data_IF_642887296366
#
_entry.id   IF_642887296366
#
_cell.length_a   1.000
_cell.length_b   1.000
_cell.length_c   1.000
_cell.angle_alpha   90.00
_cell.angle_beta   90.00
_cell.angle_gamma   90.00
#
_symmetry.space_group_name_H-M   'P 1'
#
loop_
_entity.id
_entity.type
_entity.pdbx_description
1 polymer ?
#
# COMPACT_ATOMS: atom_id res chain seq x y z
N UNK A 1 -21.64 -7.47 15.45
CA UNK A 1 -20.39 -7.94 16.22
C UNK A 1 -20.48 -7.42 18.22
N UNK A 2 -20.37 -8.75 18.83
CA UNK A 2 -20.02 -8.42 19.92
C UNK A 2 -19.29 -8.14 20.23
N UNK A 3 -18.73 -7.54 21.20
CA UNK A 3 -17.66 -6.60 21.70
C UNK A 3 -16.78 -7.76 23.28
N UNK A 4 -15.61 -7.96 22.76
CA UNK A 4 -14.80 -9.22 24.07
C UNK A 4 -14.29 -8.20 25.16
N UNK A 5 -14.91 -8.08 26.62
CA UNK A 5 -14.35 -7.39 27.64
C UNK A 5 -13.42 -8.22 28.09
N UNK A 6 -12.40 -7.91 27.83
CA UNK A 6 -10.76 -8.52 28.47
C UNK A 6 -10.13 -8.64 29.57
N UNK A 7 -9.90 -9.27 30.43
CA UNK A 7 -8.85 -8.92 31.70
C UNK A 7 -7.52 -9.69 31.37
N UNK A 8 -6.89 -9.05 31.69
CA UNK A 8 -5.20 -9.80 31.48
C UNK A 8 -4.39 -10.43 32.66
N UNK A 9 -4.31 -11.46 33.08
CA UNK A 9 -3.44 -12.02 34.11
C UNK A 9 -1.44 -12.07 33.46
N UNK A 10 -0.65 -11.30 34.35
CA UNK A 10 0.63 -11.05 34.00
C UNK A 10 0.82 -9.79 33.39
N UNK A 11 1.10 -8.82 33.60
CA UNK A 11 1.60 -7.33 33.72
C UNK A 11 3.34 -7.24 32.63
N UNK A 12 3.55 -8.22 32.37
CA UNK A 12 4.85 -8.05 31.98
C UNK A 12 5.15 -7.64 30.57
N UNK A 13 6.28 -7.64 29.52
CA UNK A 13 6.27 -7.12 28.58
C UNK A 13 5.65 -7.05 27.24
N UNK A 14 4.84 -8.54 27.26
CA UNK A 14 3.82 -9.13 26.44
C UNK A 14 2.67 -8.08 26.46
N UNK A 15 2.38 -8.08 28.28
CA UNK A 15 1.39 -7.46 27.94
C UNK A 15 1.16 -5.83 27.27
N UNK A 16 1.89 -5.27 27.65
CA UNK A 16 1.99 -4.16 26.90
C UNK A 16 2.14 -3.72 25.70
N UNK A 17 2.86 -5.09 24.60
CA UNK A 17 2.52 -5.08 23.36
C UNK A 17 1.21 -5.17 22.96
N UNK A 18 0.05 -6.09 24.02
CA UNK A 18 -0.71 -6.84 23.32
C UNK A 18 -1.85 -5.39 24.15
N UNK A 19 -1.34 -4.67 24.94
CA UNK A 19 -2.48 -3.24 25.11
C UNK A 19 -2.15 -2.40 24.01
N UNK A 20 -1.31 -2.15 23.60
CA UNK A 20 -0.69 -1.32 22.24
C UNK A 20 -1.58 -1.70 21.13
N UNK A 21 -1.78 -2.75 20.79
CA UNK A 21 -2.16 -3.70 19.67
C UNK A 21 -3.80 -3.04 19.88
N UNK A 22 -4.14 -3.55 20.96
CA UNK A 22 -5.67 -3.37 21.07
C UNK A 22 -6.05 -1.74 21.00
N UNK A 23 -4.95 -0.85 21.51
CA UNK A 23 -5.23 0.35 21.30
C UNK A 23 -4.93 1.06 20.46
N UNK A 24 -4.09 0.51 19.74
CA UNK A 24 -3.91 0.85 18.15
C UNK A 24 -4.68 0.55 17.02
N UNK A 25 -6.11 0.53 17.38
CA UNK A 25 -7.64 -0.72 16.18
C UNK A 25 -6.73 -1.50 15.78
N UNK A 26 -5.48 -1.82 15.98
CA UNK A 26 -4.80 -3.24 15.17
C UNK A 26 -5.75 -4.69 15.13
N UNK A 27 -6.42 -5.22 16.10
CA UNK A 27 -7.34 -5.76 16.42
C UNK A 27 -8.78 -5.41 15.84
N UNK A 28 -9.26 -4.29 15.12
CA UNK A 28 -10.54 -3.90 14.35
C UNK A 28 -11.67 -5.24 14.63
N UNK A 29 -11.59 -6.41 13.89
CA UNK A 29 -11.94 -7.62 13.86
C UNK A 29 -12.51 -8.30 15.03
N UNK A 30 -11.47 -8.11 16.11
CA UNK A 30 -12.29 -9.30 17.43
C UNK A 30 -13.05 -8.11 18.05
N UNK A 31 -13.12 -6.66 18.38
CA UNK A 31 -13.27 -5.44 19.11
C UNK A 31 -13.04 -5.93 20.49
N UNK A 32 -11.99 -5.97 21.17
CA UNK A 32 -11.71 -6.00 22.17
C UNK A 32 -11.45 -4.40 23.23
N UNK A 33 -12.08 -4.92 24.00
CA UNK A 33 -12.26 -3.90 25.10
C UNK A 33 -11.58 -4.29 26.31
N UNK A 34 -9.89 -3.94 27.12
CA UNK A 34 -9.69 -3.84 28.16
C UNK A 34 -10.02 -3.63 29.01
N UNK A 35 -10.57 -4.01 30.39
CA UNK A 35 -11.32 -3.82 31.49
C UNK A 35 -10.58 -4.39 32.66
N UNK A 36 -9.44 -5.41 32.47
CA UNK A 36 -8.96 -5.20 33.61
C UNK A 36 -7.74 -6.09 33.77
N UNK A 37 -7.04 -5.86 34.62
CA UNK A 37 -5.40 -6.52 34.30
C UNK A 37 -5.19 -6.91 35.65
N UNK A 38 -4.22 -7.96 36.08
CA UNK A 38 -3.84 -8.47 36.97
C UNK A 38 -2.24 -8.34 37.08
N UNK A 39 -1.46 -8.74 38.50
CA UNK A 39 -0.01 -8.55 38.36
C UNK A 39 0.66 -8.80 39.74
N UNK A 40 1.01 -9.95 40.05
CA UNK A 40 1.49 -9.75 42.12
C UNK A 40 2.39 -8.63 42.02
N UNK A 41 3.34 -8.35 41.05
CA UNK A 41 3.78 -6.84 41.08
C UNK A 41 3.43 -5.56 40.17
N UNK A 42 2.76 -5.08 41.37
CA UNK A 42 2.47 -3.77 41.46
C UNK A 42 3.06 -2.72 39.99
N UNK A 43 4.38 -2.74 39.93
CA UNK A 43 5.60 -2.27 39.59
C UNK A 43 5.70 -2.57 37.98
N UNK A 44 4.98 -3.68 37.62
CA UNK A 44 4.89 -4.19 36.55
C UNK A 44 4.94 -3.61 35.22
N UNK A 45 5.22 -3.42 34.17
CA UNK A 45 5.12 -2.40 33.16
C UNK A 45 3.69 -2.21 32.66
N UNK A 46 2.89 -3.29 32.68
CA UNK A 46 1.46 -3.70 32.21
C UNK A 46 0.64 -3.16 33.23
N UNK A 47 0.68 -3.13 34.82
CA UNK A 47 0.05 -2.11 35.33
C UNK A 47 0.12 -0.73 35.31
N UNK A 48 1.06 -0.16 35.38
CA UNK A 48 1.48 1.27 35.32
C UNK A 48 0.64 1.55 33.73
N UNK A 49 0.60 0.92 32.93
CA UNK A 49 0.56 1.37 31.23
C UNK A 49 -1.22 1.13 31.42
N UNK A 50 -1.71 0.79 31.93
CA UNK A 50 -3.35 -0.07 32.46
C UNK A 50 -3.89 1.17 33.36
N UNK A 51 -3.06 1.66 34.53
CA UNK A 51 -3.53 2.20 35.31
C UNK A 51 -3.90 3.78 34.18
N UNK A 52 -2.48 3.91 33.51
CA UNK A 52 -2.50 5.26 32.78
C UNK A 52 -4.11 5.46 31.70
N UNK A 53 -4.22 4.38 31.09
CA UNK A 53 -5.57 4.01 30.64
C UNK A 53 -6.87 3.92 31.35
N UNK A 54 -6.98 3.65 32.79
CA UNK A 54 -7.40 3.90 33.52
C UNK A 54 -8.71 2.65 33.36
N UNK A 55 -7.71 1.21 33.21
CA UNK A 55 -8.29 -0.08 33.46
C UNK A 55 -8.19 -0.26 34.89
N UNK A 56 -8.79 -1.22 35.03
CA UNK A 56 -9.14 -1.56 36.84
C UNK A 56 -7.32 -2.28 36.60
N UNK A 57 -6.89 -2.39 38.18
CA UNK A 57 -6.01 -3.10 38.37
C UNK A 57 -5.51 -3.92 39.46
N UNK A 58 -5.42 -5.17 40.02
CA UNK A 58 -5.42 -5.65 40.85
C UNK A 58 -4.25 -6.62 41.06
N UNK A 59 -3.86 -6.82 41.98
CA UNK A 59 -2.39 -7.89 42.65
C UNK A 59 -3.01 -9.48 42.53
N UNK A 60 -4.58 -9.36 43.02
CA UNK A 60 -5.04 -10.80 42.64
C UNK A 60 -5.84 -11.13 41.77
N UNK A 61 -5.70 -12.41 40.68
CA UNK A 61 -6.70 -12.55 39.49
C UNK A 61 -7.94 -12.39 40.24
N UNK A 62 -8.17 -12.69 41.30
CA UNK A 62 -9.60 -13.43 41.48
C UNK A 62 -10.75 -12.03 41.34
N UNK A 63 -9.70 -10.81 41.95
CA UNK A 63 -10.94 -9.40 42.02
C UNK A 63 -11.04 -9.74 40.50
N UNK A 64 -10.38 -10.14 39.10
CA UNK A 64 -11.01 -9.85 37.94
C UNK A 64 -12.49 -11.07 37.68
N UNK A 65 -12.80 -11.93 38.11
CA UNK A 65 -13.85 -12.68 37.72
C UNK A 65 -14.78 -11.83 38.71
N UNK A 66 -15.31 -10.54 39.22
CA UNK A 66 -15.72 -9.67 40.06
C UNK A 66 -16.48 -8.50 38.67
N UNK A 67 -15.81 -8.50 37.45
CA UNK A 67 -15.52 -7.70 36.74
C UNK A 67 -16.98 -7.97 35.75
N UNK A 68 -18.02 -6.74 35.95
CA UNK A 68 -19.17 -6.98 35.17
C UNK A 68 -18.87 -6.94 33.41
N UNK A 69 -19.52 -7.66 33.00
CA UNK A 69 -19.74 -8.44 31.70
C UNK A 69 -18.41 -8.86 30.74
N UNK A 70 -17.18 -9.45 32.15
CA UNK A 70 -16.30 -9.76 31.89
C UNK A 70 -16.33 -11.08 30.79
N UNK A 71 -15.92 -11.80 29.75
CA UNK A 71 -16.07 -12.74 28.76
C UNK A 71 -14.39 -13.25 28.35
N UNK A 72 -13.40 -12.65 28.18
CA UNK A 72 -12.05 -13.24 28.30
C UNK A 72 -11.15 -12.94 28.62
N UNK A 73 -10.24 -13.82 29.46
CA UNK A 73 -8.94 -13.66 30.22
C UNK A 73 -7.76 -14.34 29.22
N UNK A 74 -6.75 -13.19 28.96
CA UNK A 74 -5.76 -13.42 28.50
C UNK A 74 -4.21 -13.77 29.65
N UNK A 75 -3.85 -15.34 29.46
CA UNK A 75 -3.04 -15.46 31.10
C UNK A 75 -2.04 -15.25 29.92
N UNK A 76 -1.33 -14.08 30.52
CA UNK A 76 0.36 -14.29 30.21
C UNK A 76 1.61 -14.05 30.99
N UNK A 77 1.29 -15.17 31.92
CA UNK A 77 2.28 -15.15 33.13
C UNK A 77 3.42 -16.19 32.70
N UNK A 78 2.94 -17.07 31.51
CA UNK A 78 3.57 -18.17 31.09
C UNK A 78 4.22 -19.31 32.52
N UNK A 79 3.15 -19.36 33.07
CA UNK A 79 2.92 -20.29 34.66
C UNK A 79 2.03 -21.07 34.17
N UNK A 80 2.40 -22.25 34.11
CA UNK A 80 1.54 -23.44 34.10
C UNK A 80 0.66 -23.42 35.03
N UNK A 81 0.95 -23.24 36.15
CA UNK A 81 -0.07 -23.66 37.48
C UNK A 81 -0.89 -22.21 37.84
N UNK A 82 -0.68 -21.39 36.94
CA UNK A 82 -1.96 -20.50 36.77
C UNK A 82 -2.46 -20.53 35.64
N UNK A 83 -2.17 -21.05 34.32
CA UNK A 83 -3.07 -21.15 33.64
C UNK A 83 -4.02 -21.95 33.95
N UNK A 84 -3.63 -23.19 34.88
CA UNK A 84 -4.58 -24.71 35.28
C UNK A 84 -5.24 -24.08 36.19
N UNK A 85 -5.06 -22.91 37.41
CA UNK A 85 -5.93 -22.42 38.34
C UNK A 85 -7.03 -21.60 37.69
N UNK A 86 -6.76 -20.88 36.53
CA UNK A 86 -7.62 -20.43 35.77
C UNK A 86 -8.64 -20.88 35.31
N UNK A 87 -8.52 -22.18 34.62
CA UNK A 87 -9.28 -23.05 33.65
C UNK A 87 -10.49 -23.77 34.86
N UNK A 88 -9.28 -24.10 36.27
CA UNK A 88 -10.36 -24.31 37.42
C UNK A 88 -11.34 -23.32 37.53
N UNK A 89 -11.03 -22.40 37.79
CA UNK A 89 -11.37 -21.15 38.95
C UNK A 89 -12.38 -20.39 37.95
N UNK A 90 -11.90 -20.22 36.65
CA UNK A 90 -13.22 -18.70 35.94
C UNK A 90 -14.49 -19.08 36.21
N UNK A 91 -15.52 -18.40 36.00
CA UNK A 91 -16.46 -17.95 35.73
C UNK A 91 -16.85 -18.89 34.18
N UNK A 92 -18.05 -19.78 34.43
CA UNK A 92 -18.50 -20.62 32.84
C UNK A 92 -18.46 -19.71 32.02
N UNK A 93 -19.14 -18.48 31.68
CA UNK A 93 -19.17 -17.43 30.76
C UNK A 93 -17.60 -17.04 30.19
N UNK A 94 -17.31 -16.93 30.92
CA UNK A 94 -15.30 -16.43 30.62
C UNK A 94 -14.65 -17.72 30.10
N UNK A 95 -13.99 -16.90 28.95
CA UNK A 95 -13.52 -17.57 27.78
C UNK A 95 -11.33 -17.41 28.58
N UNK A 96 -10.94 -18.41 28.46
CA UNK A 96 -9.10 -18.70 28.86
C UNK A 96 -8.78 -18.83 27.33
N UNK A 97 -7.68 -17.63 27.35
CA UNK A 97 -6.54 -17.97 26.06
C UNK A 97 -5.25 -17.47 27.16
N UNK A 98 -4.24 -18.87 26.83
CA UNK A 98 -3.16 -19.09 27.48
C UNK A 98 -2.34 -18.52 26.67
N UNK A 99 -1.25 -18.59 27.59
CA UNK A 99 0.28 -17.95 26.99
C UNK A 99 0.27 -18.38 26.03
N UNK A 100 0.39 -19.46 25.63
CA UNK A 100 1.12 -20.54 24.59
C UNK A 100 -0.03 -19.86 23.02
N UNK A 101 -1.45 -19.81 23.65
CA UNK A 101 -2.22 -19.62 22.14
C UNK A 101 -2.61 -18.26 22.15
N UNK A 102 -2.29 -17.59 23.13
CA UNK A 102 -2.09 -15.93 22.79
C UNK A 102 -0.78 -15.46 22.04
N UNK A 103 0.58 -16.30 22.56
CA UNK A 103 1.89 -16.11 21.49
C UNK A 103 1.45 -16.48 20.13
N UNK A 104 1.21 -17.66 19.78
CA UNK A 104 0.88 -17.93 18.69
C UNK A 104 -0.23 -17.29 17.86
N UNK A 105 -1.01 -16.72 18.05
CA UNK A 105 -1.99 -15.56 17.84
C UNK A 105 -1.49 -14.31 17.35
N UNK A 106 -0.31 -14.15 18.07
CA UNK A 106 0.20 -12.73 18.16
C UNK A 106 1.44 -12.95 17.21
N UNK A 107 2.20 -14.37 16.97
CA UNK A 107 3.04 -14.77 15.72
C UNK A 107 2.48 -15.05 14.21
N UNK A 108 1.09 -15.31 14.53
CA UNK A 108 0.53 -14.41 12.92
C UNK A 108 -0.27 -13.75 12.84
N UNK A 109 -0.47 -12.85 13.82
CA UNK A 109 -0.59 -11.25 13.34
C UNK A 109 0.13 -10.53 12.73
N UNK A 110 1.47 -10.98 13.36
CA UNK A 110 3.01 -9.84 13.22
C UNK A 110 3.47 -10.49 11.64
N UNK A 111 3.37 -12.02 11.29
CA UNK A 111 3.14 -12.22 10.23
C UNK A 111 2.70 -11.37 9.15
N UNK A 112 1.58 -11.40 9.18
CA UNK A 112 0.12 -10.68 8.60
C UNK A 112 0.55 -9.38 7.99
N UNK A 113 0.93 -8.59 9.19
CA UNK A 113 1.45 -7.18 9.71
C UNK A 113 2.53 -7.36 8.28
N UNK A 114 3.79 -7.81 8.67
CA UNK A 114 4.97 -8.01 8.02
C UNK A 114 4.54 -7.94 6.60
N UNK A 115 3.98 -9.18 6.25
CA UNK A 115 3.73 -9.76 4.70
C UNK A 115 2.70 -8.18 3.98
N UNK A 116 1.81 -7.56 4.71
CA UNK A 116 1.19 -6.29 4.12
C UNK A 116 1.80 -5.13 3.69
N UNK A 117 2.74 -5.14 4.80
CA UNK A 117 3.70 -3.67 4.86
C UNK A 117 4.73 -4.05 3.17
N UNK A 118 4.97 -5.33 3.23
CA UNK A 118 5.86 -5.62 1.91
C UNK A 118 5.24 -5.50 0.72
N UNK A 119 3.94 -5.93 1.05
CA UNK A 119 3.22 -5.63 -0.48
C UNK A 119 3.09 -4.66 -1.27
N UNK A 120 2.53 -3.55 0.43
CA UNK A 120 2.69 -2.22 0.09
C UNK A 120 3.54 -1.69 -0.60
N UNK A 121 4.86 -1.80 -0.32
CA UNK A 121 5.89 -1.44 -0.09
C UNK A 121 6.31 -1.90 -2.69
N UNK A 122 6.33 -3.11 -2.03
CA UNK A 122 6.34 -3.62 -3.61
C UNK A 122 5.61 -2.66 -4.67
N UNK A 123 4.26 -2.31 -3.84
CA UNK A 123 3.37 -1.87 -5.30
C UNK A 123 3.46 -0.27 -5.39
N UNK A 124 4.13 0.28 -4.09
CA UNK A 124 4.90 1.59 -4.33
C UNK A 124 5.74 1.98 -4.80
N UNK A 125 6.90 0.65 -5.21
CA UNK A 125 7.95 0.75 -5.97
C UNK A 125 7.39 0.89 -7.69
N UNK A 126 6.70 -0.11 -7.63
CA UNK A 126 6.00 -0.80 -8.83
C UNK A 126 5.41 0.55 -9.40
N UNK A 127 4.57 1.28 -9.20
CA UNK A 127 3.80 2.40 -9.47
C UNK A 127 5.32 3.42 -9.99
N UNK A 128 5.87 3.72 -8.98
CA UNK A 128 7.16 4.23 -9.03
C UNK A 128 7.75 4.26 -10.71
N UNK A 129 8.46 3.02 -10.81
CA UNK A 129 8.96 2.62 -12.06
C UNK A 129 7.29 2.74 -13.32
N UNK A 130 6.36 2.17 -13.22
CA UNK A 130 5.18 3.10 -14.40
C UNK A 130 5.25 4.29 -14.72
N UNK A 131 5.22 4.90 -12.94
CA UNK A 131 5.38 6.83 -13.54
C UNK A 131 6.98 7.22 -14.49
N UNK A 132 7.98 6.77 -14.53
CA UNK A 132 9.24 6.49 -14.96
C UNK A 132 9.03 6.24 -16.21
N UNK A 133 8.67 5.15 -16.58
CA UNK A 133 8.35 4.44 -17.81
C UNK A 133 7.61 5.72 -18.84
N UNK A 134 6.38 6.17 -18.01
CA UNK A 134 5.29 7.42 -18.63
C UNK A 134 6.39 8.09 -18.92
N UNK A 135 6.79 8.84 -18.27
CA UNK A 135 7.73 10.03 -18.04
C UNK A 135 8.85 9.68 -19.13
N UNK A 136 9.77 9.07 -19.89
CA UNK A 136 10.14 8.25 -20.88
C UNK A 136 9.62 7.98 -21.76
N UNK A 137 8.75 7.72 -22.18
CA UNK A 137 7.96 7.63 -23.42
C UNK A 137 6.96 8.95 -23.65
N UNK A 138 6.50 9.81 -22.78
CA UNK A 138 6.18 11.44 -23.68
C UNK A 138 7.60 11.58 -23.96
N UNK A 139 8.78 11.36 -23.36
CA UNK A 139 9.94 12.29 -23.66
C UNK A 139 10.29 11.47 -25.24
N UNK A 140 10.19 10.55 -24.99
CA UNK A 140 10.39 9.82 -26.54
C UNK A 140 9.10 10.11 -27.78
N UNK A 141 7.80 10.52 -27.35
CA UNK A 141 6.62 10.52 -28.17
C UNK A 141 7.01 12.34 -29.22
N UNK A 142 7.38 13.31 -27.74
CA UNK A 142 7.81 14.65 -28.22
C UNK A 142 9.02 14.29 -29.38
N UNK A 143 10.10 13.79 -28.77
CA UNK A 143 11.36 14.28 -29.59
C UNK A 143 10.76 13.08 -30.97
N UNK A 144 10.02 12.12 -31.61
CA UNK A 144 10.10 11.64 -32.72
C UNK A 144 8.90 12.78 -33.04
N UNK A 145 8.09 13.24 -32.66
CA UNK A 145 7.40 14.24 -33.39
C UNK A 145 8.12 15.45 -33.84
N UNK A 146 8.58 15.90 -33.02
CA UNK A 146 9.64 17.21 -33.59
C UNK A 146 10.37 16.74 -34.63
N UNK A 147 11.06 15.32 -34.49
CA UNK A 147 11.97 15.12 -35.64
C UNK A 147 11.44 15.01 -37.09
N UNK A 148 9.88 14.22 -36.72
CA UNK A 148 9.16 14.31 -37.90
C UNK A 148 8.20 15.06 -38.66
N UNK A 149 8.34 16.19 -37.88
CA UNK A 149 8.08 17.76 -38.35
C UNK A 149 8.88 18.46 -38.88
N UNK A 150 10.81 18.41 -38.46
CA UNK A 150 11.59 19.06 -38.96
C UNK A 150 11.84 18.20 -40.65
N UNK A 151 11.96 17.04 -40.53
CA UNK A 151 12.02 16.32 -41.74
C UNK A 151 10.86 16.67 -43.09
N UNK A 152 9.67 16.92 -42.57
CA UNK A 152 8.33 17.54 -43.35
C UNK A 152 9.02 18.84 -43.64
N UNK A 153 9.46 19.24 -42.81
CA UNK A 153 10.15 21.10 -43.39
C UNK A 153 11.04 20.91 -44.17
N UNK A 154 11.95 19.86 -43.74
CA UNK A 154 12.87 19.64 -45.14
C UNK A 154 12.56 19.67 -46.37
N UNK A 155 11.57 18.24 -46.52
CA UNK A 155 11.35 18.02 -47.41
C UNK A 155 10.32 19.04 -48.42
N UNK A 156 9.72 20.22 -47.84
CA UNK A 156 8.79 20.83 -48.23
C UNK A 156 9.79 21.89 -48.73
N UNK A 157 10.79 22.79 -47.93
CA UNK A 157 11.55 23.47 -48.71
C UNK A 157 12.59 22.65 -49.60
N UNK A 158 13.12 21.63 -49.79
CA UNK A 158 13.47 20.99 -50.92
C UNK A 158 12.14 21.15 -52.32
N UNK A 159 11.42 20.82 -52.15
CA UNK A 159 10.41 21.01 -53.74
C UNK A 159 9.82 21.99 -53.70
N UNK A 160 9.60 22.98 -52.57
CA UNK A 160 9.73 24.24 -53.06
C UNK A 160 10.90 25.13 -53.48
N UNK A 161 12.31 24.29 -53.24
CA UNK A 161 13.18 24.94 -54.24
C UNK A 161 13.27 24.65 -55.39
N UNK A 162 12.89 23.58 -55.43
CA UNK A 162 13.15 22.56 -56.71
C UNK A 162 12.26 23.35 -58.20
N UNK A 163 10.60 23.03 -57.33
CA UNK A 163 10.02 24.26 -58.23
C UNK A 163 10.06 25.56 -58.51
N UNK A 164 11.01 26.27 -57.71
CA UNK A 164 11.08 27.90 -58.32
C UNK A 164 12.35 27.66 -59.04
N UNK A 165 13.20 26.76 -59.13
CA UNK A 165 14.17 26.51 -60.36
C UNK A 165 13.35 26.27 -61.70
N UNK A 166 12.51 25.30 -61.48
CA UNK A 166 11.49 24.78 -62.84
C UNK A 166 11.07 25.38 -63.79
N UNK A 167 10.08 26.78 -62.94
CA UNK A 167 9.97 27.71 -63.14
C UNK A 167 10.40 28.99 -63.66
N UNK A 168 11.56 28.77 -63.05
CA UNK A 168 12.90 30.00 -63.65
C UNK A 168 12.98 29.58 -64.92
N UNK A 169 12.79 28.36 -65.57
CA UNK A 169 13.43 28.45 -66.70
C UNK A 169 12.47 28.69 -68.32
N UNK A 170 13.15 29.11 -69.26
CA UNK A 170 12.44 29.76 -70.69
C UNK A 170 12.17 28.62 -71.02
N UNK A 171 12.35 27.03 -70.95
CA UNK A 171 11.86 26.31 -71.83
C UNK A 171 11.23 25.52 -71.15
N UNK A 172 10.19 24.73 -72.08
CA UNK A 172 8.60 24.02 -71.60
C UNK A 172 9.04 22.82 -70.73
N UNK A 173 9.25 22.51 -69.82
CA UNK A 173 9.66 21.30 -68.68
C UNK A 173 8.24 20.83 -68.16
N UNK A 174 8.12 19.33 -68.48
CA UNK A 174 7.44 18.12 -67.16
C UNK A 174 7.99 17.20 -66.76
N UNK A 175 7.57 16.95 -65.32
CA UNK A 175 8.75 16.12 -64.60
C UNK A 175 7.14 14.47 -64.70
N UNK A 176 7.29 13.46 -65.11
CA UNK A 176 6.63 12.82 -64.92
C UNK A 176 7.40 11.44 -63.88
N UNK A 177 6.30 11.06 -63.50
CA UNK A 177 6.74 9.55 -62.36
C UNK A 177 7.16 8.64 -63.00
N UNK A 178 7.46 7.24 -62.52
CA UNK A 178 7.51 6.12 -63.15
C UNK A 178 6.61 5.18 -63.75
N UNK A 179 5.25 5.86 -63.53
CA UNK A 179 3.97 5.34 -64.23
C UNK A 179 3.78 6.39 -65.40
N UNK A 180 4.95 7.25 -65.85
CA UNK A 180 4.51 8.12 -66.69
C UNK A 180 3.24 9.06 -66.77
N UNK A 181 2.60 9.25 -65.40
CA UNK A 181 2.06 10.03 -64.96
C UNK A 181 2.77 11.68 -64.61
N UNK A 182 2.05 12.82 -64.99
CA UNK A 182 2.46 14.08 -64.63
C UNK A 182 2.63 14.39 -63.54
N UNK A 183 3.94 14.56 -63.03
CA UNK A 183 3.59 15.15 -61.15
C UNK A 183 4.20 16.68 -61.25
N UNK A 184 4.69 17.10 -62.22
CA UNK A 184 4.98 18.67 -62.15
C UNK A 184 5.06 18.93 -63.69
N UNK A 185 4.43 20.34 -63.78
CA UNK A 185 4.58 20.57 -65.17
C UNK A 185 4.90 22.45 -65.04
N UNK A 186 5.95 23.04 -65.51
CA UNK A 186 6.52 24.26 -65.07
C UNK A 186 5.65 25.30 -65.70
N UNK A 187 5.62 26.95 -65.18
CA UNK A 187 4.99 27.81 -65.72
C UNK A 187 4.89 27.72 -67.35
N UNK A 188 6.40 27.74 -67.87
CA UNK A 188 6.21 27.99 -69.35
C UNK A 188 5.73 26.88 -70.21
N UNK A 189 5.85 25.36 -69.45
CA UNK A 189 4.78 24.73 -70.19
C UNK A 189 3.33 24.93 -70.36
N UNK A 190 2.88 25.31 -69.22
CA UNK A 190 1.75 25.20 -68.64
C UNK A 190 1.24 26.49 -69.22
N UNK A 191 1.94 27.77 -69.83
CA UNK A 191 1.46 29.21 -70.54
C UNK A 191 1.94 28.68 -72.52
N UNK A 192 2.48 27.16 -72.60
CA UNK A 192 2.45 27.08 -74.23
C UNK A 192 1.40 25.94 -74.24
N UNK A 193 1.21 25.37 -73.18
CA UNK A 193 0.62 24.24 -73.74
C UNK A 193 -0.76 23.59 -72.98
N UNK A 194 -1.23 24.57 -72.11
CA UNK A 194 -1.88 24.41 -70.96
C UNK A 194 -3.30 25.75 -71.43
#
# INVERSE_FOLDING_TARGET
MERFNVAIVGGGPSCVAIMDMISADRLRQLRMDLIGLADVNPEAPGMKAAQDLNVFTTTDYHDLFALEGLNLILELTGRREISKALEEEKPSQVHLIDHTVARLFWDIEQLEEEKRNAEREAEKKRLKAVGTLLKDMMHLEEEKRNAESEAERRVRVERDRTTRILNGLSEAVVVLSKDYAIEHANETFLRAFG
#
